data_IF_059674283975
#
_entry.id   IF_059674283975
#
_cell.length_a   1.000
_cell.length_b   1.000
_cell.length_c   1.000
_cell.angle_alpha   90.00
_cell.angle_beta   90.00
_cell.angle_gamma   90.00
#
_symmetry.space_group_name_H-M   'P 1'
#
loop_
_entity.id
_entity.type
_entity.pdbx_description
1 polymer ?
#
# COMPACT_ATOMS: atom_id res chain seq x y z
N UNK A 1 -10.66 13.78 -31.04
CA UNK A 1 -9.88 13.68 -29.68
C UNK A 1 -10.70 12.08 -29.43
N UNK A 2 -10.13 10.93 -29.49
CA UNK A 2 -10.03 9.47 -29.84
C UNK A 2 -10.44 8.94 -28.37
N UNK A 3 -11.90 8.60 -28.47
CA UNK A 3 -12.32 6.83 -27.50
C UNK A 3 -11.10 6.38 -27.45
N UNK A 4 -10.12 6.05 -27.82
CA UNK A 4 -9.03 4.80 -27.67
C UNK A 4 -8.05 5.71 -26.30
N UNK A 5 -8.43 7.15 -26.16
CA UNK A 5 -7.63 7.57 -24.82
C UNK A 5 -8.42 7.22 -23.77
N UNK A 6 -9.58 6.97 -23.60
CA UNK A 6 -10.52 6.47 -22.38
C UNK A 6 -10.48 4.95 -21.96
N UNK A 7 -10.24 3.93 -23.16
CA UNK A 7 -10.10 2.62 -23.05
C UNK A 7 -9.41 1.98 -22.10
N UNK A 8 -7.92 2.89 -22.28
CA UNK A 8 -6.14 2.43 -22.25
C UNK A 8 -5.91 2.05 -20.48
N UNK A 9 -7.33 2.64 -19.68
CA UNK A 9 -7.28 2.65 -18.19
C UNK A 9 -7.45 1.29 -17.63
N UNK A 10 -8.90 0.56 -18.38
CA UNK A 10 -9.58 -0.04 -17.64
C UNK A 10 -8.93 -1.51 -17.52
N UNK A 11 -7.87 -1.99 -18.00
CA UNK A 11 -7.14 -3.44 -18.10
C UNK A 11 -5.94 -3.58 -17.49
N UNK A 12 -5.41 -2.64 -17.15
CA UNK A 12 -4.20 -3.24 -16.03
C UNK A 12 -4.26 -4.15 -15.53
N UNK A 13 -3.28 -5.31 -15.30
CA UNK A 13 -3.44 -6.15 -14.45
C UNK A 13 -2.86 -5.60 -13.32
N UNK A 14 -3.54 -6.68 -11.91
CA UNK A 14 -3.29 -6.29 -10.70
C UNK A 14 -2.01 -5.84 -10.35
N UNK A 15 -1.03 -6.84 -10.78
CA UNK A 15 0.07 -7.06 -10.61
C UNK A 15 1.05 -5.74 -10.91
N UNK A 16 0.86 -5.38 -12.24
CA UNK A 16 1.08 -4.21 -12.75
C UNK A 16 1.07 -2.99 -12.26
N UNK A 17 -0.27 -2.54 -11.54
CA UNK A 17 -0.35 -2.10 -10.83
C UNK A 17 0.01 -1.61 -9.50
N UNK A 18 0.10 -2.73 -8.71
CA UNK A 18 0.91 -2.90 -7.80
C UNK A 18 2.62 -2.71 -8.43
N UNK A 19 3.27 -3.30 -9.05
CA UNK A 19 4.22 -3.12 -9.20
C UNK A 19 5.11 -1.66 -9.64
N UNK A 20 4.47 -1.01 -10.40
CA UNK A 20 3.99 0.29 -10.86
C UNK A 20 4.29 1.57 -9.52
N UNK A 21 3.21 1.45 -8.82
CA UNK A 21 3.39 2.10 -7.54
C UNK A 21 4.82 1.54 -6.56
N UNK A 22 4.76 0.48 -6.57
CA UNK A 22 6.11 0.09 -5.98
C UNK A 22 7.41 0.97 -6.38
N UNK A 23 7.38 0.95 -7.36
CA UNK A 23 8.87 1.50 -8.33
C UNK A 23 8.62 2.85 -8.28
N UNK A 24 7.25 3.83 -8.59
CA UNK A 24 7.10 5.10 -8.23
C UNK A 24 7.71 5.47 -6.68
N UNK A 25 7.27 4.88 -5.59
CA UNK A 25 7.77 5.03 -4.43
C UNK A 25 9.39 4.83 -3.83
N UNK A 26 9.92 3.92 -4.85
CA UNK A 26 11.22 3.64 -4.90
C UNK A 26 11.91 4.92 -5.22
N UNK A 27 11.43 5.27 -6.63
CA UNK A 27 11.91 6.06 -6.96
C UNK A 27 11.61 8.07 -6.30
N UNK A 28 10.89 8.12 -5.35
CA UNK A 28 10.41 9.61 -4.80
C UNK A 28 10.79 8.95 -3.84
N UNK A 29 11.50 7.90 -2.75
CA UNK A 29 12.02 7.77 -1.88
C UNK A 29 13.55 7.92 -1.91
N UNK A 30 14.07 7.35 -3.19
CA UNK A 30 15.69 7.93 -3.65
C UNK A 30 15.64 9.14 -3.79
N UNK A 31 14.55 10.43 -4.30
CA UNK A 31 14.85 11.41 -4.49
C UNK A 31 14.65 12.26 -3.22
N UNK A 32 14.10 11.60 -1.80
CA UNK A 32 13.73 12.32 -0.47
C UNK A 32 15.04 11.63 0.51
N UNK A 33 15.72 13.35 0.38
CA UNK A 33 16.90 13.64 1.22
C UNK A 33 16.59 13.41 2.59
N UNK A 34 15.34 14.15 2.64
CA UNK A 34 15.37 14.97 4.27
C UNK A 34 14.57 13.94 5.25
N UNK A 35 14.50 13.57 5.98
CA UNK A 35 14.25 12.51 7.30
C UNK A 35 12.72 13.49 7.47
N UNK A 36 11.52 12.95 7.39
CA UNK A 36 10.70 13.39 6.92
C UNK A 36 9.14 12.44 7.28
N UNK A 37 7.98 13.22 6.82
CA UNK A 37 6.46 12.18 7.47
C UNK A 37 6.87 11.42 6.20
N UNK A 38 6.59 11.80 5.03
CA UNK A 38 6.41 11.33 3.80
C UNK A 38 7.93 10.22 3.14
N UNK A 39 9.01 10.53 3.33
CA UNK A 39 10.23 9.75 3.87
C UNK A 39 9.97 8.57 4.40
N UNK A 40 9.17 8.54 5.48
CA UNK A 40 8.44 7.42 6.13
C UNK A 40 7.72 6.73 5.23
N UNK A 41 6.43 7.49 5.32
CA UNK A 41 5.92 6.66 4.61
C UNK A 41 5.98 5.97 3.11
N UNK A 42 6.83 6.58 2.32
CA UNK A 42 7.14 6.05 1.05
C UNK A 42 7.85 4.68 1.48
N UNK A 43 8.56 4.73 2.70
CA UNK A 43 9.18 3.28 2.89
C UNK A 43 8.41 2.48 3.56
N UNK A 44 7.59 3.10 4.69
CA UNK A 44 6.50 2.02 5.22
C UNK A 44 5.75 1.19 3.34
N UNK A 45 5.49 2.24 2.37
CA UNK A 45 4.44 1.83 1.52
C UNK A 45 5.38 0.80 0.53
N UNK A 46 6.55 1.29 0.02
CA UNK A 46 7.34 -0.06 -0.27
C UNK A 46 7.77 -1.29 -0.18
N UNK A 47 8.02 -1.16 1.96
CA UNK A 47 7.90 -2.40 2.03
C UNK A 47 6.72 -3.39 2.31
N UNK A 48 5.32 -2.71 2.21
CA UNK A 48 3.80 -3.40 2.14
C UNK A 48 3.81 -3.58 0.62
N UNK A 49 4.27 -2.97 0.01
CA UNK A 49 3.68 -3.33 -1.58
C UNK A 49 4.52 -4.68 -1.98
N UNK A 50 5.95 -4.59 -1.61
CA UNK A 50 6.95 -5.42 -1.70
C UNK A 50 6.37 -7.03 -0.86
N UNK A 51 6.05 -6.83 0.30
CA UNK A 51 5.53 -8.12 1.25
C UNK A 51 4.02 -8.57 0.46
N UNK A 52 3.09 -8.19 -0.13
CA UNK A 52 1.80 -7.94 -0.80
C UNK A 52 2.14 -8.79 -1.90
N UNK A 53 3.33 -8.05 -3.11
CA UNK A 53 3.70 -9.02 -4.35
C UNK A 53 4.35 -10.29 -4.12
N UNK A 54 4.69 -10.12 -3.30
CA UNK A 54 5.49 -11.60 -2.97
C UNK A 54 4.60 -12.81 -2.54
N UNK A 55 3.82 -12.16 -1.70
CA UNK A 55 2.61 -12.91 -0.88
C UNK A 55 1.71 -13.93 -2.28
N UNK A 56 1.43 -12.86 -3.57
CA UNK A 56 0.67 -12.99 -4.04
C UNK A 56 1.29 -14.49 -5.45
N UNK A 57 2.53 -14.30 -5.18
CA UNK A 57 2.87 -15.59 -6.07
C UNK A 57 2.33 -16.73 -5.82
N UNK A 58 1.93 -17.43 -4.46
CA UNK A 58 1.53 -18.18 -4.10
C UNK A 58 -0.02 -18.24 -3.74
N UNK A 59 -0.90 -19.15 -4.68
CA UNK A 59 -1.90 -18.79 -4.92
C UNK A 59 -3.22 -19.12 -3.34
N UNK A 60 -2.19 -20.38 -2.74
CA UNK A 60 -2.85 -20.77 -1.44
C UNK A 60 -2.80 -19.49 -0.40
N UNK A 61 -2.32 -18.69 -0.94
CA UNK A 61 -2.56 -17.10 0.25
C UNK A 61 -3.91 -16.50 0.24
N UNK A 62 -4.92 -16.60 1.11
CA UNK A 62 -6.04 -15.65 0.71
C UNK A 62 -5.20 -14.17 0.94
N UNK A 63 -4.96 -13.46 0.68
CA UNK A 63 -4.42 -11.89 0.48
C UNK A 63 -5.28 -10.98 1.38
N UNK A 64 -6.77 -11.03 0.93
CA UNK A 64 -7.40 -10.52 1.48
C UNK A 64 -7.85 -10.70 2.89
N UNK A 65 -8.17 -11.31 3.26
CA UNK A 65 -8.38 -11.83 4.28
C UNK A 65 -6.50 -11.71 5.15
N UNK A 66 -5.97 -12.00 5.31
CA UNK A 66 -4.67 -11.05 5.45
C UNK A 66 -4.65 -9.64 5.94
N UNK A 67 -4.55 -9.02 4.89
CA UNK A 67 -4.95 -7.26 4.74
C UNK A 67 -5.58 -7.01 5.55
N UNK A 68 -7.17 -7.37 5.55
CA UNK A 68 -8.48 -7.08 6.65
C UNK A 68 -7.75 -7.25 8.14
N UNK A 69 -7.38 -8.76 8.88
CA UNK A 69 -6.57 -8.96 9.54
C UNK A 69 -5.47 -7.78 10.07
N UNK A 70 -4.58 -7.48 9.35
CA UNK A 70 -3.56 -6.79 9.94
C UNK A 70 -3.90 -5.24 9.85
N UNK A 71 -5.03 -4.39 9.11
CA UNK A 71 -5.58 -3.26 9.42
C UNK A 71 -6.47 -3.84 11.06
N UNK A 72 -6.80 -4.33 11.04
CA UNK A 72 -8.20 -4.82 11.93
C UNK A 72 -7.09 -4.76 13.58
N UNK A 73 -5.69 -5.25 13.32
CA UNK A 73 -4.66 -5.25 14.49
C UNK A 73 -4.16 -3.90 14.61
N UNK A 74 -3.55 -3.14 13.20
CA UNK A 74 -3.48 -1.78 13.60
C UNK A 74 -4.21 -0.62 13.86
N UNK A 75 -5.67 -1.40 13.77
CA UNK A 75 -6.71 -0.04 14.41
C UNK A 75 -6.72 -0.41 16.08
N UNK A 76 -6.33 -1.96 16.14
CA UNK A 76 -6.44 -2.38 17.74
C UNK A 76 -5.42 -1.18 18.20
N UNK A 77 -4.01 -1.01 17.71
CA UNK A 77 -2.96 -0.50 18.40
C UNK A 77 -3.42 1.04 18.65
N UNK A 78 -3.66 1.69 17.24
CA UNK A 78 -4.34 2.93 17.26
C UNK A 78 -5.39 2.86 18.79
N UNK A 79 -6.13 2.46 19.11
CA UNK A 79 -7.49 2.58 20.11
C UNK A 79 -6.21 2.50 21.07
N UNK A 80 -5.02 1.35 21.40
CA UNK A 80 -4.53 0.95 22.53
C UNK A 80 -3.30 2.12 23.12
N UNK A 81 -2.45 3.20 21.95
CA UNK A 81 -1.41 3.96 22.01
C UNK A 81 -1.97 4.99 22.57
N UNK A 82 -1.22 6.12 23.19
CA UNK A 82 -1.47 7.33 24.22
C UNK A 82 -0.44 8.28 23.11
N UNK A 83 0.44 7.73 22.32
CA UNK A 83 1.48 8.26 21.66
C UNK A 83 0.95 9.41 20.64
N UNK A 84 0.75 10.38 20.57
CA UNK A 84 0.72 10.84 19.08
C UNK A 84 1.43 10.33 18.14
N UNK A 85 2.29 10.46 18.13
CA UNK A 85 3.52 10.09 17.39
C UNK A 85 3.39 9.11 16.80
N UNK A 86 3.19 7.62 17.78
CA UNK A 86 2.99 6.21 17.34
C UNK A 86 1.73 6.54 16.69
N UNK A 87 0.47 7.05 17.18
CA UNK A 87 -0.97 7.04 16.28
C UNK A 87 -0.49 7.37 15.07
N UNK A 88 0.48 8.22 14.78
CA UNK A 88 0.65 8.78 13.44
C UNK A 88 0.94 8.11 12.24
N UNK A 89 2.18 7.22 13.00
CA UNK A 89 2.88 5.89 12.12
C UNK A 89 1.76 5.03 11.96
N UNK A 90 0.71 4.79 12.47
CA UNK A 90 -0.16 3.85 12.48
C UNK A 90 -1.45 4.20 11.24
N UNK A 91 -1.81 5.19 11.75
CA UNK A 91 -2.44 5.91 10.88
C UNK A 91 -2.22 6.13 9.47
N UNK A 92 -1.03 6.18 8.96
CA UNK A 92 -0.17 6.52 7.73
C UNK A 92 0.01 4.76 7.06
N UNK A 93 0.07 3.90 8.31
CA UNK A 93 0.22 2.31 7.74
C UNK A 93 -0.94 1.86 7.36
N UNK A 94 -2.38 2.62 7.95
CA UNK A 94 -3.33 1.92 7.67
C UNK A 94 -3.89 2.82 6.43
N UNK A 95 -3.48 3.40 5.93
CA UNK A 95 -4.09 4.76 4.98
C UNK A 95 -3.43 3.32 3.73
N UNK A 96 -1.88 3.20 3.93
CA UNK A 96 -1.69 2.68 2.81
C UNK A 96 -1.91 1.14 2.64
N UNK A 97 -2.07 0.43 3.75
CA UNK A 97 -3.34 -0.97 3.92
C UNK A 97 -4.51 -0.94 3.32
N UNK A 98 -5.27 0.33 3.63
CA UNK A 98 -6.53 0.40 2.79
C UNK A 98 -6.85 0.67 1.32
N UNK A 99 -5.81 2.03 1.04
CA UNK A 99 -5.08 1.41 -0.73
C UNK A 99 -5.15 0.21 -1.33
N UNK A 100 -4.34 -0.44 -0.91
CA UNK A 100 -3.77 -1.88 -1.31
C UNK A 100 -4.81 -2.62 -1.05
N UNK A 101 -5.69 -3.06 0.04
CA UNK A 101 -6.89 -3.52 -0.37
C UNK A 101 -7.63 -3.71 -0.87
N UNK A 102 -8.21 -2.06 -1.47
CA UNK A 102 -9.08 -1.58 -2.46
C UNK A 102 -8.65 -2.34 -4.02
N UNK A 103 -7.17 -1.90 -4.40
CA UNK A 103 -6.79 -2.55 -5.72
C UNK A 103 -6.63 -4.00 -5.53
N UNK A 104 -6.61 -5.29 -4.53
CA UNK A 104 -6.41 -6.32 -4.23
C UNK A 104 -7.95 -6.99 -4.47
N UNK A 105 -8.51 -6.79 -3.41
CA UNK A 105 -9.55 -7.08 -3.31
C UNK A 105 -11.16 -6.87 -3.99
N UNK A 106 -11.22 -5.55 -4.38
CA UNK A 106 -12.25 -4.66 -4.70
C UNK A 106 -11.47 -4.39 -6.03
N UNK A 107 -10.90 -4.86 -7.25
CA UNK A 107 -10.72 -4.49 -8.50
C UNK A 107 -11.22 -5.20 -9.87
#
# INVERSE_FOLDING_TARGET
MDKFFQHSIFDMKLEQVLEKELEESKLWLSREHEESTYRRDLSARIELLSWVLKNMKNPEIQMCNILECRMKEIILKINQTHSIIQSDKLHSELGILNWILYQVCNR
#
